data_IF_146390858702
#
_entry.id   IF_146390858702
#
_cell.length_a   1.000
_cell.length_b   1.000
_cell.length_c   1.000
_cell.angle_alpha   90.00
_cell.angle_beta   90.00
_cell.angle_gamma   90.00
#
_symmetry.space_group_name_H-M   'P 1'
#
loop_
_entity.id
_entity.type
_entity.pdbx_description
1 polymer ?
#
# COMPACT_ATOMS: atom_id res chain seq x y z
N UNK A 1 -1.62 -16.04 29.43
CA UNK A 1 -2.31 -17.11 30.68
C UNK A 1 -1.30 -16.89 31.74
N UNK A 2 -0.16 -17.19 31.59
CA UNK A 2 0.47 -16.84 33.22
C UNK A 2 0.48 -15.43 33.78
N UNK A 3 0.96 -14.39 32.61
CA UNK A 3 0.94 -12.89 32.68
C UNK A 3 -0.43 -12.37 33.61
N UNK A 4 -2.10 -13.24 32.91
CA UNK A 4 -2.98 -12.82 33.30
C UNK A 4 -3.59 -13.62 34.65
N UNK A 5 -2.63 -14.71 35.16
CA UNK A 5 -3.00 -15.12 36.49
C UNK A 5 -2.04 -14.36 37.04
N UNK A 6 -1.43 -14.43 36.97
CA UNK A 6 0.08 -13.16 37.89
C UNK A 6 -0.51 -11.72 38.03
N UNK A 7 -1.09 -11.38 37.38
CA UNK A 7 -2.07 -10.10 37.19
C UNK A 7 -3.01 -10.27 37.86
N UNK A 8 -3.97 -11.18 37.88
CA UNK A 8 -5.21 -11.70 39.02
C UNK A 8 -4.73 -11.84 40.25
N UNK A 9 -4.06 -12.08 40.93
CA UNK A 9 -2.87 -12.44 42.30
C UNK A 9 -2.70 -11.35 42.79
N UNK A 10 -2.06 -10.48 41.98
CA UNK A 10 -1.66 -9.08 42.34
C UNK A 10 -2.59 -7.93 42.70
N UNK A 11 -4.10 -8.34 41.63
CA UNK A 11 -4.77 -7.19 42.23
C UNK A 11 -5.79 -7.92 43.36
N UNK A 12 -5.72 -9.37 43.74
CA UNK A 12 -6.26 -9.89 44.88
C UNK A 12 -5.65 -9.39 46.25
N UNK A 13 -4.52 -9.76 46.30
CA UNK A 13 -3.19 -9.51 47.16
C UNK A 13 -3.90 -7.74 47.20
N UNK A 14 -3.74 -6.68 46.17
CA UNK A 14 -3.80 -5.39 46.82
C UNK A 14 -5.37 -5.10 47.07
N UNK A 15 -6.04 -5.81 47.13
CA UNK A 15 -7.76 -5.62 47.14
C UNK A 15 -7.67 -5.78 48.89
N UNK A 16 -6.79 -7.11 49.50
CA UNK A 16 -6.63 -7.18 50.35
C UNK A 16 -5.92 -6.12 51.23
N UNK A 17 -4.46 -5.58 51.15
CA UNK A 17 -3.47 -4.63 51.58
C UNK A 17 -4.57 -3.37 52.03
N UNK A 18 -5.44 -3.14 51.11
CA UNK A 18 -5.97 -2.03 51.04
C UNK A 18 -7.19 -2.06 52.41
N UNK A 19 -8.01 -3.08 52.11
CA UNK A 19 -8.81 -3.68 53.26
C UNK A 19 -8.64 -3.29 54.60
N UNK A 20 -6.67 -4.02 54.44
CA UNK A 20 -6.44 -4.09 56.22
C UNK A 20 -5.76 -2.62 56.40
N UNK A 21 -5.30 -1.88 55.26
CA UNK A 21 -5.33 -0.43 55.81
C UNK A 21 -6.47 0.25 56.15
N UNK A 22 -8.00 -0.02 55.55
CA UNK A 22 -9.21 0.61 56.54
C UNK A 22 -9.46 -0.32 57.64
N UNK A 23 -9.13 -1.55 57.80
CA UNK A 23 -9.07 -2.00 59.09
C UNK A 23 -9.00 -1.75 60.41
N UNK A 24 -7.07 -1.25 60.40
CA UNK A 24 -6.20 -0.58 61.12
C UNK A 24 -6.54 0.83 60.93
N UNK A 25 -6.93 1.87 60.10
CA UNK A 25 -6.93 3.65 59.98
C UNK A 25 -8.43 3.04 61.55
N UNK A 26 -9.41 2.84 61.32
CA UNK A 26 -10.41 2.14 62.23
C UNK A 26 -10.27 2.09 63.49
N UNK A 27 -9.19 1.25 63.65
CA UNK A 27 -8.55 0.43 65.27
C UNK A 27 -7.65 1.84 65.78
N UNK A 28 -7.82 2.65 64.97
CA UNK A 28 -6.41 4.08 65.52
C UNK A 28 -4.97 4.10 64.88
N UNK A 29 -4.94 2.99 64.32
CA UNK A 29 -3.14 2.23 63.98
C UNK A 29 -2.96 3.19 62.79
N UNK A 30 -2.67 4.24 62.53
CA UNK A 30 -2.23 5.27 61.15
C UNK A 30 -1.12 5.21 60.53
N UNK A 31 0.09 4.48 61.49
CA UNK A 31 1.35 4.56 61.25
C UNK A 31 1.36 2.83 60.00
N UNK A 32 0.32 1.62 60.82
CA UNK A 32 -0.03 0.85 60.34
C UNK A 32 -0.73 1.02 58.97
N UNK A 33 -1.77 1.79 59.15
CA UNK A 33 -2.75 1.85 57.92
C UNK A 33 -1.46 2.51 56.82
N UNK A 34 -0.79 3.46 56.65
CA UNK A 34 -0.24 4.08 56.14
C UNK A 34 1.59 3.28 55.45
N UNK A 35 1.56 2.46 55.76
CA UNK A 35 2.08 1.16 55.55
C UNK A 35 1.87 -0.10 54.99
N UNK A 36 0.36 -0.34 54.79
CA UNK A 36 -0.31 -1.21 53.93
C UNK A 36 -0.82 -0.15 52.70
N UNK A 37 -0.96 0.60 52.81
CA UNK A 37 -1.43 1.69 51.50
C UNK A 37 -0.54 2.01 51.02
N UNK A 38 1.32 1.48 50.94
CA UNK A 38 2.13 2.07 50.33
C UNK A 38 2.52 0.71 49.60
N UNK A 39 2.30 -0.44 50.29
CA UNK A 39 2.68 -1.97 49.94
C UNK A 39 1.15 -1.50 48.85
N UNK A 40 0.01 -1.55 48.53
CA UNK A 40 -0.87 -1.61 47.82
C UNK A 40 -0.61 -0.63 46.53
N UNK A 41 0.23 0.85 46.47
CA UNK A 41 0.62 1.21 45.31
C UNK A 41 1.59 0.58 44.88
N UNK A 42 2.59 -0.02 45.75
CA UNK A 42 3.46 -0.37 45.01
C UNK A 42 3.33 -1.87 43.99
N UNK A 43 2.11 -2.58 44.30
CA UNK A 43 1.19 -3.62 43.73
C UNK A 43 0.83 -3.17 42.97
N UNK A 44 -0.05 -1.78 42.86
CA UNK A 44 -0.54 -0.81 41.46
C UNK A 44 0.33 -0.84 40.60
N UNK A 45 1.07 -0.56 40.90
CA UNK A 45 2.54 -0.15 39.55
C UNK A 45 2.59 -1.17 39.15
N UNK A 46 2.78 -2.49 39.85
CA UNK A 46 3.33 -3.63 39.40
C UNK A 46 2.54 -4.24 38.63
N UNK A 47 1.34 -4.41 38.74
CA UNK A 47 -0.16 -4.60 37.76
C UNK A 47 -0.52 -3.55 36.98
N UNK A 48 -0.01 -2.34 36.41
CA UNK A 48 0.41 -1.53 35.10
C UNK A 48 1.50 -1.57 34.72
N UNK A 49 2.73 -2.42 35.14
CA UNK A 49 3.45 -3.22 34.13
C UNK A 49 3.57 -4.55 33.51
N UNK A 50 2.43 -5.10 34.24
CA UNK A 50 1.97 -6.76 33.50
C UNK A 50 1.03 -5.99 32.58
N UNK A 51 0.14 -5.40 33.23
CA UNK A 51 -0.98 -5.25 32.09
C UNK A 51 -0.21 -4.38 30.69
N UNK A 52 0.71 -3.48 30.84
CA UNK A 52 1.33 -2.65 29.25
C UNK A 52 2.33 -4.00 28.75
N UNK A 53 2.81 -5.11 29.10
CA UNK A 53 3.58 -6.18 29.21
C UNK A 53 2.03 -7.18 28.07
N UNK A 54 1.18 -7.18 29.14
CA UNK A 54 -0.14 -7.97 28.64
C UNK A 54 -0.37 -7.65 26.69
N UNK A 55 -0.67 -6.16 27.00
CA UNK A 55 -0.83 -5.32 25.97
C UNK A 55 0.07 -5.42 24.83
N UNK A 56 1.52 -5.57 24.90
CA UNK A 56 2.58 -5.59 24.07
C UNK A 56 2.81 -7.37 23.56
N UNK A 57 2.23 -8.30 24.38
CA UNK A 57 1.82 -9.73 24.50
C UNK A 57 0.86 -10.35 23.51
N UNK A 58 -0.18 -9.54 23.25
CA UNK A 58 -1.57 -9.38 22.78
C UNK A 58 -1.16 -8.78 21.09
N UNK A 59 -0.45 -8.64 20.67
CA UNK A 59 0.41 -8.59 19.51
C UNK A 59 -0.32 -7.78 18.85
N UNK A 60 -1.49 -6.55 19.16
CA UNK A 60 -1.70 -5.55 18.43
C UNK A 60 -1.38 -4.48 17.60
N UNK A 61 0.05 -4.19 17.84
CA UNK A 61 1.09 -3.92 17.19
C UNK A 61 1.61 -4.68 16.21
N UNK A 62 1.65 -6.05 16.25
CA UNK A 62 2.06 -7.07 15.91
C UNK A 62 1.57 -7.22 14.10
N UNK A 63 -0.09 -7.40 14.89
CA UNK A 63 -1.02 -7.57 13.88
C UNK A 63 -1.82 -6.66 12.65
N UNK A 64 -1.10 -5.61 13.61
CA UNK A 64 -1.00 -3.97 12.65
C UNK A 64 -0.02 -3.73 11.30
N UNK A 65 0.91 -4.75 11.60
CA UNK A 65 2.02 -4.81 11.16
C UNK A 65 1.82 -6.02 10.38
N UNK A 66 1.19 -6.71 10.00
CA UNK A 66 1.24 -7.88 9.57
C UNK A 66 0.01 -7.68 8.46
N UNK A 67 -1.03 -6.92 8.91
CA UNK A 67 -1.98 -6.58 8.23
C UNK A 67 -1.36 -5.44 7.24
N UNK A 68 -0.88 -4.31 7.56
CA UNK A 68 0.10 -3.23 6.64
C UNK A 68 0.92 -4.04 5.69
N UNK A 69 1.78 -5.27 6.23
CA UNK A 69 2.30 -6.17 5.22
C UNK A 69 1.40 -6.74 4.23
N UNK A 70 0.43 -7.41 4.52
CA UNK A 70 -0.43 -8.14 3.46
C UNK A 70 -1.11 -6.95 2.60
N UNK A 71 -1.46 -5.91 2.82
CA UNK A 71 -1.99 -4.98 2.50
C UNK A 71 -1.13 -4.16 1.52
N UNK A 72 0.10 -3.94 1.24
CA UNK A 72 1.55 -3.25 0.81
C UNK A 72 1.45 -4.77 -0.26
N UNK A 73 1.63 -5.91 0.23
CA UNK A 73 2.06 -6.97 -0.68
C UNK A 73 0.89 -7.51 -1.97
N UNK A 74 -0.82 -6.99 -1.82
CA UNK A 74 -1.47 -7.11 -2.44
C UNK A 74 -1.44 -5.94 -3.40
N UNK A 75 -1.02 -4.65 -2.98
CA UNK A 75 -1.28 -3.37 -3.16
C UNK A 75 0.21 -3.22 -4.70
N UNK A 76 0.85 -4.27 -3.88
CA UNK A 76 2.42 -4.27 -5.11
C UNK A 76 2.21 -5.31 -5.99
N UNK A 77 1.28 -6.29 -5.94
CA UNK A 77 1.21 -7.18 -6.84
C UNK A 77 0.48 -6.69 -8.42
N UNK A 78 -0.98 -6.14 -7.49
CA UNK A 78 -2.02 -4.93 -8.96
C UNK A 78 -1.26 -4.39 -9.14
N UNK A 79 0.10 -3.30 -8.78
CA UNK A 79 0.57 -2.49 -9.45
C UNK A 79 2.19 -3.32 -10.28
N UNK A 80 1.94 -4.43 -9.67
CA UNK A 80 3.48 -4.91 -11.21
C UNK A 80 2.22 -5.79 -11.84
N UNK A 81 0.94 -6.42 -11.64
CA UNK A 81 0.10 -7.23 -12.64
C UNK A 81 -0.07 -6.06 -13.80
N UNK A 82 -0.31 -4.31 -13.03
CA UNK A 82 -1.10 -3.62 -14.40
C UNK A 82 -0.17 -3.19 -14.91
N UNK A 83 1.36 -3.02 -14.70
CA UNK A 83 2.84 -2.58 -15.23
C UNK A 83 3.31 -3.51 -16.70
N UNK A 84 2.66 -4.94 -15.83
CA UNK A 84 2.93 -6.08 -16.63
C UNK A 84 1.87 -5.88 -18.12
N UNK A 85 0.80 -5.67 -17.76
CA UNK A 85 -0.45 -5.92 -18.91
C UNK A 85 0.17 -4.60 -19.72
N UNK A 86 0.51 -3.67 -19.53
CA UNK A 86 0.88 -2.07 -19.84
C UNK A 86 2.07 -2.32 -20.30
N UNK A 87 3.06 -3.25 -20.37
CA UNK A 87 4.07 -3.77 -21.27
C UNK A 87 3.76 -4.30 -22.44
N UNK A 88 3.13 -5.56 -21.77
CA UNK A 88 2.30 -6.75 -23.12
C UNK A 88 1.62 -5.87 -23.91
N UNK A 89 1.27 -4.72 -24.04
CA UNK A 89 0.36 -4.08 -24.47
C UNK A 89 1.53 -3.60 -26.04
N UNK A 90 2.24 -2.51 -25.01
CA UNK A 90 3.29 -1.69 -25.68
C UNK A 90 4.51 -2.38 -26.38
N UNK A 91 4.48 -3.39 -25.88
CA UNK A 91 5.36 -4.76 -26.43
C UNK A 91 5.01 -5.03 -28.05
N UNK A 92 3.54 -5.76 -27.97
CA UNK A 92 2.69 -5.81 -29.36
C UNK A 92 2.85 -4.28 -29.73
N UNK A 93 2.32 -3.47 -29.93
CA UNK A 93 2.82 -2.22 -30.84
C UNK A 93 3.51 -2.10 -31.22
N UNK A 94 4.80 -2.45 -30.34
CA UNK A 94 6.22 -1.75 -30.51
C UNK A 94 6.80 -3.19 -31.96
N UNK A 95 6.28 -4.11 -31.75
CA UNK A 95 6.33 -5.66 -32.63
C UNK A 95 5.65 -5.27 -34.04
N UNK A 96 4.88 -4.67 -34.08
CA UNK A 96 3.91 -3.98 -35.50
C UNK A 96 4.58 -3.16 -36.01
N UNK A 97 4.96 -2.24 -35.45
CA UNK A 97 6.03 -0.73 -35.73
C UNK A 97 7.09 -1.49 -36.40
N UNK A 98 7.81 -2.32 -35.55
CA UNK A 98 9.30 -3.12 -35.77
C UNK A 98 8.96 -3.78 -37.38
N UNK A 99 7.95 -4.62 -37.47
CA UNK A 99 7.42 -5.26 -38.81
C UNK A 99 7.00 -4.04 -39.73
N UNK A 100 6.55 -3.02 -39.37
CA UNK A 100 5.83 -2.06 -40.60
C UNK A 100 7.52 -1.51 -41.24
N UNK A 101 8.42 -0.46 -39.96
CA UNK A 101 9.63 -0.13 -40.82
C UNK A 101 10.58 -1.60 -41.31
N UNK A 102 10.32 -2.69 -41.41
CA UNK A 102 11.07 -4.05 -42.16
C UNK A 102 10.16 -3.94 -43.09
N UNK A 103 9.43 -3.49 -43.42
CA UNK A 103 8.24 -3.76 -44.90
C UNK A 103 8.76 -2.70 -45.50
N UNK A 104 8.92 -1.41 -45.08
CA UNK A 104 9.83 -0.05 -45.85
C UNK A 104 10.87 0.22 -46.05
N UNK A 105 11.71 -0.90 -45.40
CA UNK A 105 12.52 -1.00 -46.10
C UNK A 105 13.31 -1.95 -46.98
N UNK A 106 12.70 -3.40 -47.13
CA UNK A 106 12.18 -3.87 -48.48
C UNK A 106 11.82 -3.28 -49.62
N UNK A 107 10.67 -1.88 -49.42
CA UNK A 107 10.09 -0.86 -50.54
C UNK A 107 10.91 -0.44 -50.81
N UNK A 108 11.80 0.57 -50.02
CA UNK A 108 12.98 1.49 -50.56
C UNK A 108 14.08 0.55 -51.28
N UNK A 109 14.69 -0.92 -50.75
CA UNK A 109 15.42 -1.21 -51.50
C UNK A 109 14.91 -1.94 -53.00
N UNK A 110 13.75 -2.07 -53.08
CA UNK A 110 13.37 -2.82 -54.53
C UNK A 110 13.05 -1.12 -55.36
N UNK A 111 12.62 0.00 -54.45
CA UNK A 111 12.38 1.24 -55.48
C UNK A 111 14.03 1.68 -55.76
N UNK A 112 14.57 1.44 -55.14
CA UNK A 112 16.13 1.27 -55.22
C UNK A 112 16.75 0.82 -56.68
N UNK A 113 16.51 -0.12 -56.54
CA UNK A 113 16.48 -1.42 -58.12
C UNK A 113 15.94 -1.28 -58.91
N UNK A 114 14.97 -0.04 -59.22
CA UNK A 114 14.54 0.18 -60.30
C UNK A 114 14.84 2.03 -60.41
N UNK A 115 15.81 2.34 -60.05
CA UNK A 115 16.15 3.86 -59.73
C UNK A 115 15.34 5.14 -59.37
N UNK A 116 14.31 4.29 -58.37
CA UNK A 116 13.22 5.38 -58.07
C UNK A 116 13.37 5.36 -56.03
N UNK A 117 14.47 5.65 -55.66
CA UNK A 117 14.87 5.58 -54.24
C UNK A 117 16.55 5.83 -54.25
N UNK A 118 17.09 6.73 -53.65
CA UNK A 118 18.08 6.83 -53.55
C UNK A 118 19.02 5.73 -52.12
N UNK A 119 20.12 5.48 -52.49
CA UNK A 119 21.12 5.01 -51.68
C UNK A 119 20.76 5.46 -50.22
N UNK A 120 20.71 6.61 -49.47
CA UNK A 120 21.10 7.33 -48.60
C UNK A 120 19.47 6.73 -48.02
N UNK A 121 18.22 7.04 -48.75
CA UNK A 121 16.55 6.46 -48.59
C UNK A 121 16.59 4.61 -47.81
N UNK A 122 17.45 3.81 -48.23
CA UNK A 122 17.69 3.05 -47.80
C UNK A 122 18.47 2.53 -46.86
N UNK A 123 19.63 2.98 -46.25
CA UNK A 123 20.25 3.28 -45.34
C UNK A 123 19.20 3.99 -44.12
N UNK A 124 18.48 5.05 -44.22
CA UNK A 124 17.61 5.80 -43.36
C UNK A 124 16.17 4.56 -43.01
N UNK A 125 15.79 3.83 -43.90
CA UNK A 125 15.17 2.76 -43.97
C UNK A 125 15.44 1.72 -43.17
N UNK A 126 16.50 0.93 -43.03
CA UNK A 126 17.33 0.14 -42.66
C UNK A 126 17.52 0.62 -41.10
N UNK A 127 18.58 2.10 -40.82
CA UNK A 127 18.22 2.06 -39.51
C UNK A 127 17.16 2.26 -38.41
N UNK A 128 15.91 3.15 -39.29
CA UNK A 128 14.56 2.64 -38.69
C UNK A 128 14.43 1.52 -38.33
N UNK A 129 14.25 0.80 -39.07
CA UNK A 129 13.88 -0.90 -39.13
C UNK A 129 14.80 -1.48 -37.82
N UNK A 130 15.72 -1.17 -37.84
CA UNK A 130 17.01 -1.68 -36.28
C UNK A 130 16.43 -1.19 -35.45
N UNK A 131 16.83 0.45 -35.13
CA UNK A 131 15.95 1.12 -34.23
C UNK A 131 14.41 0.45 -33.64
N UNK A 132 13.41 0.51 -34.39
CA UNK A 132 12.37 -0.12 -34.12
C UNK A 132 12.57 -1.68 -33.37
N UNK A 133 12.91 -2.72 -33.98
CA UNK A 133 13.68 -3.91 -33.29
C UNK A 133 14.14 -4.20 -31.85
N UNK A 134 15.31 -2.96 -31.79
CA UNK A 134 15.83 -2.84 -30.38
C UNK A 134 14.72 -2.49 -29.21
N UNK A 135 13.63 -1.72 -30.07
CA UNK A 135 12.83 -0.77 -28.86
C UNK A 135 11.69 -1.97 -28.37
N UNK A 136 11.36 -2.97 -29.64
CA UNK A 136 10.75 -4.36 -29.69
C UNK A 136 11.25 -5.17 -28.29
N UNK A 137 12.55 -5.01 -28.92
CA UNK A 137 13.17 -6.20 -27.94
C UNK A 137 13.27 -5.76 -26.18
N UNK A 138 13.74 -4.65 -26.29
CA UNK A 138 13.53 -3.58 -24.77
C UNK A 138 12.76 -3.85 -24.40
N UNK A 139 11.78 -3.57 -24.53
CA UNK A 139 10.34 -3.68 -24.13
C UNK A 139 9.67 -5.14 -23.42
N UNK A 140 10.29 -6.07 -24.42
CA UNK A 140 10.19 -7.69 -24.19
C UNK A 140 10.96 -7.82 -22.95
N UNK A 141 12.00 -7.62 -22.90
CA UNK A 141 12.93 -7.97 -21.94
C UNK A 141 12.41 -7.15 -20.29
N UNK A 142 11.77 -5.86 -20.48
CA UNK A 142 11.29 -5.20 -19.20
C UNK A 142 10.08 -5.75 -18.82
N UNK A 143 8.94 -6.24 -19.88
CA UNK A 143 8.17 -7.26 -19.84
C UNK A 143 8.09 -8.42 -18.87
N UNK A 144 9.02 -9.41 -19.70
CA UNK A 144 9.49 -10.65 -18.87
C UNK A 144 10.25 -10.37 -17.45
N UNK A 145 10.88 -9.37 -17.01
CA UNK A 145 11.14 -8.53 -15.67
C UNK A 145 10.38 -8.62 -14.86
N UNK A 146 9.17 -8.01 -15.43
CA UNK A 146 8.07 -7.50 -14.57
C UNK A 146 7.73 -8.70 -14.34
N UNK A 147 6.99 -9.67 -15.30
CA UNK A 147 6.45 -10.86 -14.94
C UNK A 147 6.99 -11.87 -14.03
N UNK A 148 8.88 -11.78 -13.91
CA UNK A 148 9.41 -12.55 -13.52
C UNK A 148 9.56 -12.07 -11.78
N UNK A 149 9.23 -10.70 -11.98
CA UNK A 149 9.01 -9.94 -10.32
C UNK A 149 7.60 -10.56 -9.37
N UNK A 150 6.39 -10.09 -10.82
CA UNK A 150 5.14 -10.69 -9.88
C UNK A 150 5.14 -12.46 -9.80
N UNK A 151 5.87 -13.45 -10.36
CA UNK A 151 5.93 -14.69 -9.99
C UNK A 151 6.60 -14.82 -8.68
N UNK A 152 7.68 -14.34 -8.45
CA UNK A 152 8.26 -14.30 -7.14
C UNK A 152 7.39 -13.75 -6.21
N UNK A 153 6.70 -12.35 -6.09
CA UNK A 153 5.60 -12.24 -5.22
C UNK A 153 4.53 -13.07 -4.69
N UNK A 154 3.97 -13.59 -5.79
CA UNK A 154 3.07 -14.85 -5.45
C UNK A 154 3.63 -16.07 -4.98
N UNK A 155 5.08 -16.34 -4.90
CA UNK A 155 5.56 -17.69 -4.95
C UNK A 155 5.48 -18.57 -5.53
N UNK A 156 5.64 -18.29 -6.70
CA UNK A 156 5.55 -18.90 -8.33
C UNK A 156 7.82 -19.00 -8.57
N UNK A 157 8.44 -20.08 -8.99
CA UNK A 157 9.19 -19.44 -9.18
C UNK A 157 9.37 -18.68 -11.36
N UNK A 158 10.36 -18.36 -10.81
CA UNK A 158 10.41 -17.14 -12.24
C UNK A 158 10.10 -17.87 -13.77
N UNK A 159 10.92 -19.03 -14.01
CA UNK A 159 10.70 -20.09 -15.02
C UNK A 159 9.08 -20.58 -15.30
N UNK A 160 8.43 -20.60 -14.19
CA UNK A 160 6.87 -21.50 -13.93
C UNK A 160 6.56 -20.91 -15.46
N UNK A 161 5.71 -21.63 -15.86
CA UNK A 161 5.00 -21.58 -16.93
C UNK A 161 3.59 -21.07 -16.66
N UNK A 162 3.55 -19.81 -15.86
CA UNK A 162 1.86 -19.43 -15.49
C UNK A 162 1.64 -18.61 -16.33
N UNK A 163 0.17 -18.12 -16.76
CA UNK A 163 -0.46 -17.32 -17.07
C UNK A 163 -0.86 -16.42 -16.53
N UNK A 164 -0.46 -15.02 -16.80
CA UNK A 164 -0.98 -14.03 -16.53
C UNK A 164 -2.17 -13.23 -16.67
N UNK A 165 -3.09 -13.05 -16.26
CA UNK A 165 -4.48 -12.71 -16.72
C UNK A 165 -4.57 -11.27 -16.81
N UNK A 166 -5.62 -11.06 -18.00
CA UNK A 166 -5.82 -9.55 -17.90
C UNK A 166 -6.46 -8.92 -16.18
N UNK A 167 -6.27 -7.17 -16.32
CA UNK A 167 -6.58 -6.48 -15.30
C UNK A 167 -8.10 -6.64 -14.58
N UNK A 168 -8.70 -7.02 -14.35
CA UNK A 168 -10.31 -6.55 -13.80
C UNK A 168 -10.68 -5.04 -14.35
N UNK A 169 -11.66 -5.09 -14.94
CA UNK A 169 -12.03 -3.67 -15.41
C UNK A 169 -12.97 -3.17 -14.37
N UNK A 170 -12.38 -1.89 -13.45
CA UNK A 170 -12.44 -1.26 -12.66
C UNK A 170 -14.71 -0.78 -12.73
N UNK A 171 -15.51 -1.23 -12.02
CA UNK A 171 -16.62 -0.84 -11.51
C UNK A 171 -16.99 0.74 -11.96
N UNK A 172 -17.43 0.86 -12.66
CA UNK A 172 -17.29 2.45 -12.86
C UNK A 172 -18.51 3.24 -11.87
N UNK A 173 -19.46 1.77 -11.30
CA UNK A 173 -20.77 2.20 -10.26
C UNK A 173 -19.96 2.30 -8.96
N UNK A 174 -18.95 2.02 -8.52
CA UNK A 174 -18.36 2.46 -7.43
C UNK A 174 -17.16 3.59 -7.35
N UNK A 175 -16.97 4.14 -8.28
CA UNK A 175 -16.15 4.99 -8.59
C UNK A 175 -17.21 6.07 -8.34
N UNK A 176 -18.34 6.13 -9.23
CA UNK A 176 -19.67 7.73 -9.28
C UNK A 176 -20.12 7.16 -7.70
N UNK A 177 -20.02 6.70 -6.56
CA UNK A 177 -20.71 6.29 -5.72
C UNK A 177 -19.75 6.77 -4.70
N UNK A 178 -18.51 6.97 -4.79
CA UNK A 178 -17.30 7.55 -3.83
C UNK A 178 -17.76 8.96 -3.73
N UNK A 179 -17.33 9.81 -2.53
CA UNK A 179 -17.90 10.82 -1.77
C UNK A 179 -16.59 10.79 -0.98
N UNK A 180 -15.51 11.68 -1.24
CA UNK A 180 -14.52 12.12 -0.42
C UNK A 180 -14.97 12.72 1.02
N UNK A 181 -16.12 12.80 0.98
CA UNK A 181 -16.41 13.95 1.81
C UNK A 181 -17.02 12.40 3.51
N UNK A 182 -17.81 11.51 2.65
CA UNK A 182 -18.51 10.62 3.41
C UNK A 182 -17.18 9.14 3.54
N UNK A 183 -16.56 9.61 2.60
CA UNK A 183 -15.30 8.21 3.01
C UNK A 183 -14.36 8.62 4.11
N UNK A 184 -13.93 10.01 4.33
CA UNK A 184 -13.07 10.60 5.08
C UNK A 184 -13.11 9.70 6.47
N UNK A 185 -13.85 9.62 7.06
CA UNK A 185 -14.25 8.96 8.46
C UNK A 185 -13.46 7.76 8.74
N UNK A 186 -14.19 6.61 6.86
CA UNK A 186 -13.68 5.52 6.79
C UNK A 186 -12.04 5.83 6.92
N UNK A 187 -11.41 6.61 5.85
CA UNK A 187 -10.16 6.43 5.20
C UNK A 187 -8.97 6.71 6.70
N UNK A 188 -9.37 7.79 7.71
CA UNK A 188 -9.01 7.79 8.53
C UNK A 188 -8.64 6.88 9.61
N UNK A 189 -9.92 5.86 9.84
CA UNK A 189 -9.93 4.75 10.65
C UNK A 189 -9.20 3.48 10.25
N UNK A 190 -8.79 3.56 8.53
CA UNK A 190 -8.36 2.47 8.05
C UNK A 190 -6.86 2.73 8.06
N UNK A 191 -6.37 3.95 8.17
CA UNK A 191 -4.63 4.61 7.97
C UNK A 191 -3.71 3.88 9.25
N UNK A 192 -3.14 2.72 8.77
CA UNK A 192 -2.52 1.98 9.79
C UNK A 192 -1.41 3.22 10.50
N UNK A 193 -0.67 4.03 10.15
CA UNK A 193 -0.22 4.86 10.78
C UNK A 193 -0.80 5.85 11.78
N UNK A 194 -1.71 6.64 11.44
CA UNK A 194 -3.27 7.34 12.58
C UNK A 194 -3.34 6.07 13.61
N UNK A 195 -3.63 5.27 13.18
CA UNK A 195 -3.99 3.94 14.32
C UNK A 195 -3.22 3.92 15.00
N UNK A 196 -1.74 3.28 14.57
CA UNK A 196 -0.74 3.05 15.50
C UNK A 196 -0.57 4.70 16.47
N UNK A 197 -0.50 5.96 15.46
CA UNK A 197 -0.39 6.95 16.42
C UNK A 197 -1.27 7.21 17.27
N UNK A 198 -2.55 7.11 17.23
CA UNK A 198 -3.52 7.08 18.24
C UNK A 198 -3.48 5.75 19.22
N UNK A 199 -2.70 4.83 19.05
CA UNK A 199 -3.07 3.71 20.01
C UNK A 199 -1.47 3.98 21.21
N UNK A 200 -0.69 4.77 20.75
CA UNK A 200 0.93 4.81 21.30
C UNK A 200 0.61 5.42 22.82
N UNK A 201 1.22 4.27 23.65
CA UNK A 201 0.88 5.11 25.28
C UNK A 201 1.66 5.93 24.79
N UNK A 202 1.14 6.98 26.10
CA UNK A 202 1.31 8.43 26.22
C UNK A 202 2.26 8.48 27.96
N UNK A 203 3.11 8.38 27.96
CA UNK A 203 3.67 9.24 29.54
C UNK A 203 4.31 10.16 29.34
N UNK A 204 3.95 11.59 29.36
CA UNK A 204 4.42 12.92 29.15
C UNK A 204 3.34 13.90 29.94
N UNK A 205 4.47 14.89 30.01
CA UNK A 205 3.57 16.39 30.53
C UNK A 205 2.41 16.98 29.28
N UNK A 206 1.16 18.01 30.24
CA UNK A 206 0.37 18.09 29.42
C UNK A 206 0.36 18.41 27.89
N UNK A 207 1.83 19.52 28.06
CA UNK A 207 2.48 20.47 26.90
C UNK A 207 2.63 19.50 25.37
N UNK A 208 2.95 18.40 26.39
CA UNK A 208 3.60 17.71 25.11
C UNK A 208 2.74 16.47 24.74
N UNK A 209 1.33 16.43 25.66
CA UNK A 209 -0.12 15.99 24.94
C UNK A 209 -0.52 16.84 23.71
N UNK A 210 -0.86 17.88 24.39
CA UNK A 210 -1.45 18.98 22.89
C UNK A 210 -0.11 19.16 21.87
N UNK A 211 0.83 18.84 21.74
CA UNK A 211 1.97 18.76 21.39
C UNK A 211 1.33 18.07 20.17
N UNK A 212 1.32 16.14 20.66
CA UNK A 212 0.87 14.96 19.57
C UNK A 212 -0.80 15.10 19.13
N UNK A 213 -1.40 15.68 19.98
CA UNK A 213 -3.00 16.10 19.45
C UNK A 213 -2.96 16.64 17.76
N UNK A 214 -2.27 17.96 17.96
CA UNK A 214 -1.98 18.83 16.80
C UNK A 214 -1.36 17.75 16.11
N UNK A 215 -0.02 16.85 16.33
CA UNK A 215 0.40 16.10 15.33
C UNK A 215 -0.54 15.19 14.35
N UNK A 216 -1.26 14.49 15.50
CA UNK A 216 -2.30 13.60 14.78
C UNK A 216 -3.54 14.45 13.56
N UNK A 217 -4.20 15.67 14.31
CA UNK A 217 -4.80 16.15 13.48
C UNK A 217 -4.25 16.79 12.12
N UNK A 218 -2.50 17.40 12.01
CA UNK A 218 -2.19 17.72 11.04
C UNK A 218 -2.38 16.34 10.30
N UNK A 219 -1.58 14.87 10.64
CA UNK A 219 -1.57 14.01 10.01
C UNK A 219 -3.17 13.16 9.06
N UNK A 220 -3.80 13.91 10.05
CA UNK A 220 -5.60 12.93 9.87
C UNK A 220 -6.08 13.96 8.39
N UNK A 221 -5.48 15.59 8.31
CA UNK A 221 -5.61 16.57 7.44
C UNK A 221 -5.06 16.31 6.43
N UNK A 222 -3.52 16.17 6.33
CA UNK A 222 -3.11 15.32 5.00
C UNK A 222 -3.23 14.34 4.27
N UNK A 223 -3.87 13.51 5.26
CA UNK A 223 -4.63 12.16 4.73
C UNK A 223 -5.40 12.03 4.05
N UNK A 224 -6.27 12.87 4.53
CA UNK A 224 -7.34 13.43 3.99
C UNK A 224 -7.57 14.02 2.41
N UNK A 225 -6.53 15.41 2.42
CA UNK A 225 -5.80 15.61 1.52
C UNK A 225 -5.61 14.95 0.10
N UNK A 226 -4.82 13.97 0.76
CA UNK A 226 -4.11 12.74 -0.26
C UNK A 226 -5.68 11.73 -0.67
N UNK A 227 -6.67 11.52 -0.16
CA UNK A 227 -7.66 11.02 -0.34
C UNK A 227 -7.85 11.94 -1.78
N UNK A 228 -8.68 13.36 -1.52
CA UNK A 228 -9.07 14.02 -2.10
C UNK A 228 -8.43 13.91 -3.51
N UNK A 229 -7.00 14.17 -3.78
CA UNK A 229 -6.39 13.55 -4.81
C UNK A 229 -6.04 12.63 -5.43
N UNK A 230 -6.21 11.52 -4.84
CA UNK A 230 -6.21 10.48 -5.07
C UNK A 230 -7.93 9.91 -5.79
N UNK A 231 -8.91 10.35 -5.38
CA UNK A 231 -10.11 10.29 -5.98
C UNK A 231 -10.42 11.66 -7.91
N UNK A 232 -9.56 12.62 -7.48
CA UNK A 232 -9.48 13.58 -8.56
C UNK A 232 -8.60 12.81 -9.66
N UNK A 233 -7.21 12.20 -9.37
CA UNK A 233 -6.85 11.24 -10.65
C UNK A 233 -7.78 9.83 -11.05
N UNK A 234 -8.38 9.33 -10.08
CA UNK A 234 -9.09 8.12 -10.56
C UNK A 234 -9.81 9.36 -11.87
N UNK A 235 -10.79 10.11 -11.25
CA UNK A 235 -11.57 10.55 -12.22
C UNK A 235 -10.80 10.70 -13.90
N UNK A 236 -9.70 11.46 -13.22
CA UNK A 236 -8.84 12.18 -15.12
C UNK A 236 -8.42 11.08 -15.44
N UNK A 237 -8.02 9.63 -15.07
CA UNK A 237 -7.87 8.68 -15.50
C UNK A 237 -8.77 7.75 -16.19
N UNK A 238 -9.89 7.74 -15.27
CA UNK A 238 -11.43 7.34 -16.18
C UNK A 238 -11.60 8.33 -17.66
N UNK A 239 -11.38 9.82 -17.53
CA UNK A 239 -12.07 10.15 -18.62
C UNK A 239 -10.78 10.18 -19.90
N UNK A 240 -9.51 9.78 -19.47
CA UNK A 240 -8.42 9.58 -20.17
C UNK A 240 -8.83 8.25 -20.97
N UNK A 241 -9.24 7.11 -20.28
CA UNK A 241 -9.90 6.09 -20.58
C UNK A 241 -10.50 5.76 -21.73
N UNK A 242 -11.39 6.98 -21.57
CA UNK A 242 -12.66 7.02 -22.43
C UNK A 242 -12.37 8.18 -23.97
N UNK A 243 -11.70 8.93 -23.60
CA UNK A 243 -10.97 10.00 -24.46
C UNK A 243 -10.17 8.64 -25.75
N UNK A 244 -9.48 7.73 -25.26
CA UNK A 244 -8.96 7.03 -25.67
C UNK A 244 -9.79 5.69 -26.29
N UNK A 245 -10.71 5.18 -25.92
CA UNK A 245 -11.74 4.75 -26.27
C UNK A 245 -12.55 4.78 -27.47
N UNK A 246 -12.45 6.29 -27.56
CA UNK A 246 -13.56 7.00 -28.65
C UNK A 246 -12.40 7.13 -29.55
N UNK A 247 -11.23 7.60 -29.37
CA UNK A 247 -10.15 7.94 -30.53
C UNK A 247 -9.95 6.45 -31.17
N UNK A 248 -10.06 5.32 -30.50
CA UNK A 248 -9.55 3.97 -31.25
C UNK A 248 -10.96 4.04 -32.19
N UNK A 249 -12.16 4.12 -31.97
CA UNK A 249 -13.19 3.79 -32.51
C UNK A 249 -13.42 4.67 -33.45
N UNK A 250 -13.03 6.04 -33.73
CA UNK A 250 -12.65 7.25 -34.30
C UNK A 250 -11.59 6.41 -35.77
N UNK A 251 -10.68 5.99 -35.09
CA UNK A 251 -9.49 5.67 -36.13
C UNK A 251 -9.66 4.24 -36.78
N UNK A 252 -10.73 3.33 -36.26
CA UNK A 252 -11.33 2.03 -37.02
C UNK A 252 -12.62 2.77 -37.97
N UNK A 253 -12.89 3.46 -37.83
CA UNK A 253 -14.28 3.99 -38.67
C UNK A 253 -14.01 4.81 -39.67
N UNK A 254 -12.00 5.31 -39.58
CA UNK A 254 -11.82 6.34 -40.53
C UNK A 254 -10.55 4.96 -41.92
N UNK A 255 -10.73 4.07 -41.37
CA UNK A 255 -10.09 2.94 -42.08
C UNK A 255 -10.90 1.97 -43.02
#
# INVERSE_FOLDING_TARGET
AALEEAKADLVETRKFLRSEASDREDAGDTAGADHYRGQADTLEDAVKDIEKQLRQAQGVSQRLELSRLEDRMAWTAQSLMGTYNTLKLDHMAAQAEAELAKCQHEQAKHRAAVGGASEKEVQEALLLAQDRENQAAALGAEMERTRAELLLLAGFAPEEAVDIGTLPIPDASRLDAMQPETDKRKALGNNYELREQRHASFSGTNKELHARQRDIAQSEEEMYARLVSLYQAALESRSLSQAASEGMAAGEAAW
#
